data_IF_758073358023
#
_entry.id   IF_758073358023
#
_cell.length_a   1.000
_cell.length_b   1.000
_cell.length_c   1.000
_cell.angle_alpha   90.00
_cell.angle_beta   90.00
_cell.angle_gamma   90.00
#
_symmetry.space_group_name_H-M   'P 1'
#
loop_
_entity.id
_entity.type
_entity.pdbx_description
1 polymer ?
#
# COMPACT_ATOMS: atom_id res chain seq x y z
N UNK A 1 -9.52 6.54 -38.09
CA UNK A 1 -10.08 4.90 -37.22
C UNK A 1 -11.67 5.23 -37.06
N UNK A 2 -12.74 4.93 -37.81
CA UNK A 2 -14.35 5.50 -37.53
C UNK A 2 -15.08 4.33 -36.23
N UNK A 3 -16.06 4.75 -35.82
CA UNK A 3 -16.57 3.66 -34.31
C UNK A 3 -17.24 2.21 -34.83
N UNK A 4 -17.63 1.83 -36.47
CA UNK A 4 -17.33 0.31 -36.17
C UNK A 4 -16.16 -0.37 -36.36
N UNK A 5 -14.94 0.61 -36.65
CA UNK A 5 -13.77 -0.29 -36.64
C UNK A 5 -13.12 -0.65 -35.52
N UNK A 6 -13.81 0.17 -34.59
CA UNK A 6 -13.37 0.39 -33.22
C UNK A 6 -13.77 -0.80 -32.41
N UNK A 7 -14.87 -0.95 -32.93
CA UNK A 7 -15.76 -2.14 -32.40
C UNK A 7 -15.71 -3.13 -32.84
N UNK A 8 -15.50 -3.26 -33.93
CA UNK A 8 -14.54 -4.82 -34.14
C UNK A 8 -13.34 -4.97 -33.49
N UNK A 9 -12.10 -4.31 -33.39
CA UNK A 9 -10.89 -4.20 -32.71
C UNK A 9 -11.00 -4.80 -31.75
N UNK A 10 -12.11 -4.12 -30.89
CA UNK A 10 -12.43 -4.14 -29.61
C UNK A 10 -12.93 -5.75 -29.21
N UNK A 11 -13.52 -6.34 -30.26
CA UNK A 11 -14.04 -7.33 -30.07
C UNK A 11 -13.16 -8.76 -30.78
N UNK A 12 -12.73 -8.75 -31.23
CA UNK A 12 -11.40 -9.15 -32.14
C UNK A 12 -10.34 -9.51 -31.12
N UNK A 13 -10.09 -8.48 -30.04
CA UNK A 13 -9.36 -8.17 -28.72
C UNK A 13 -9.71 -9.59 -27.42
N UNK A 14 -11.29 -8.63 -27.52
CA UNK A 14 -11.33 -9.97 -26.56
C UNK A 14 -11.59 -11.47 -26.45
N UNK A 15 -11.85 -11.75 -28.19
CA UNK A 15 -12.03 -13.32 -28.37
C UNK A 15 -10.33 -13.88 -28.61
N UNK A 16 -9.95 -13.34 -28.93
CA UNK A 16 -7.92 -13.19 -28.38
C UNK A 16 -7.22 -13.37 -27.24
N UNK A 17 -8.02 -12.87 -26.05
CA UNK A 17 -7.25 -13.33 -24.65
C UNK A 17 -8.05 -14.23 -24.26
N UNK A 18 -7.14 -15.40 -23.28
CA UNK A 18 -7.29 -16.26 -22.84
C UNK A 18 -7.01 -16.13 -20.90
N UNK A 19 -7.90 -15.36 -20.21
CA UNK A 19 -7.86 -14.65 -19.36
C UNK A 19 -8.09 -15.97 -17.86
N UNK A 20 -7.57 -15.81 -17.20
CA UNK A 20 -7.33 -16.51 -15.62
C UNK A 20 -8.93 -16.45 -15.25
N UNK A 21 -9.63 -18.09 -14.52
CA UNK A 21 -10.85 -17.87 -14.90
C UNK A 21 -11.16 -18.53 -13.01
N UNK A 22 -11.54 -17.22 -12.49
CA UNK A 22 -11.51 -17.59 -10.90
C UNK A 22 -12.61 -17.10 -10.34
N UNK A 23 -13.14 -17.00 -9.14
CA UNK A 23 -14.58 -16.93 -8.66
C UNK A 23 -14.89 -15.64 -8.16
N UNK A 24 -13.68 -14.66 -7.98
CA UNK A 24 -13.63 -13.36 -7.88
C UNK A 24 -14.08 -12.64 -9.49
N UNK A 25 -13.27 -12.85 -10.84
CA UNK A 25 -13.68 -12.10 -11.75
C UNK A 25 -13.78 -13.36 -12.86
N UNK A 26 -14.56 -13.95 -13.31
CA UNK A 26 -15.12 -15.19 -14.30
C UNK A 26 -13.82 -14.92 -15.57
N UNK A 27 -13.85 -15.58 -16.70
CA UNK A 27 -13.38 -15.08 -18.07
C UNK A 27 -13.72 -14.70 -18.70
N UNK A 28 -15.29 -14.87 -18.39
CA UNK A 28 -15.97 -14.02 -19.18
C UNK A 28 -16.34 -12.39 -19.16
N UNK A 29 -15.73 -12.11 -17.51
CA UNK A 29 -16.11 -10.69 -17.37
C UNK A 29 -15.00 -10.31 -17.60
N UNK A 30 -13.69 -10.71 -17.40
CA UNK A 30 -12.49 -10.36 -17.72
C UNK A 30 -12.20 -9.96 -19.49
N UNK A 31 -12.59 -10.55 -20.35
CA UNK A 31 -13.24 -10.88 -21.60
C UNK A 31 -13.55 -9.84 -22.11
N UNK A 32 -15.05 -9.50 -20.75
CA UNK A 32 -15.63 -8.17 -21.27
C UNK A 32 -15.34 -6.84 -21.44
N UNK A 33 -13.82 -7.10 -19.79
CA UNK A 33 -13.29 -5.56 -19.93
C UNK A 33 -11.97 -5.50 -21.13
N UNK A 34 -11.03 -6.54 -21.28
CA UNK A 34 -10.89 -6.08 -22.18
C UNK A 34 -11.13 -5.68 -23.53
N UNK A 35 -12.10 -5.72 -24.13
CA UNK A 35 -13.17 -4.82 -24.96
C UNK A 35 -13.86 -3.83 -24.78
N UNK A 36 -13.89 -3.52 -23.41
CA UNK A 36 -14.01 -2.13 -23.17
C UNK A 36 -12.96 -1.47 -22.83
N UNK A 37 -11.58 -2.12 -22.81
CA UNK A 37 -10.54 -1.11 -22.39
C UNK A 37 -10.06 -1.10 -23.29
N UNK A 38 -9.91 -1.70 -24.69
CA UNK A 38 -9.36 -1.73 -25.83
C UNK A 38 -10.50 -0.30 -26.61
N UNK A 39 -11.37 -0.61 -26.28
CA UNK A 39 -12.29 0.46 -27.61
C UNK A 39 -12.03 1.83 -26.76
N UNK A 40 -11.86 1.63 -25.37
CA UNK A 40 -11.26 3.28 -24.67
C UNK A 40 -10.36 3.93 -24.98
N UNK A 41 -9.18 3.17 -25.27
CA UNK A 41 -7.95 3.41 -25.60
C UNK A 41 -7.76 3.87 -26.87
N UNK A 42 -8.52 3.18 -28.54
CA UNK A 42 -8.92 3.34 -29.53
C UNK A 42 -9.69 4.43 -29.51
N UNK A 43 -10.42 4.63 -28.67
CA UNK A 43 -11.72 6.35 -28.92
C UNK A 43 -10.25 7.29 -28.44
N UNK A 44 -9.27 6.83 -27.33
CA UNK A 44 -8.61 8.07 -26.92
C UNK A 44 -7.43 8.81 -27.67
N UNK A 45 -7.11 7.74 -28.71
CA UNK A 45 -5.93 7.50 -29.83
C UNK A 45 -6.66 8.45 -30.76
N UNK A 46 -8.03 8.19 -31.18
CA UNK A 46 -8.59 8.76 -32.54
C UNK A 46 -8.69 10.32 -32.31
N UNK A 47 -9.13 10.32 -30.82
CA UNK A 47 -9.30 12.26 -30.36
C UNK A 47 -8.12 12.54 -30.09
N UNK A 48 -7.15 12.13 -30.38
CA UNK A 48 -5.84 12.53 -30.42
C UNK A 48 -5.56 12.77 -28.41
N UNK A 49 -6.03 12.34 -27.91
CA UNK A 49 -6.36 12.45 -26.07
C UNK A 49 -5.84 11.07 -25.50
N UNK A 50 -4.42 11.14 -25.98
CA UNK A 50 -3.26 9.88 -25.42
C UNK A 50 -2.55 9.79 -23.87
N UNK A 51 -2.79 11.22 -23.37
CA UNK A 51 -2.20 11.34 -22.17
C UNK A 51 -3.26 12.05 -21.15
N UNK A 52 -4.55 12.17 -21.41
CA UNK A 52 -5.78 13.17 -20.87
C UNK A 52 -5.93 12.59 -19.08
N UNK A 53 -5.65 11.10 -19.43
CA UNK A 53 -6.09 10.37 -18.57
C UNK A 53 -4.63 9.80 -17.61
N UNK A 54 -3.32 10.41 -17.77
CA UNK A 54 -2.10 9.74 -16.88
C UNK A 54 -2.29 11.66 -16.03
N UNK A 55 -1.55 10.77 -15.24
CA UNK A 55 -1.61 12.12 -14.14
C UNK A 55 -0.80 13.40 -14.71
N UNK A 56 -0.68 14.21 -14.98
CA UNK A 56 -0.59 15.48 -15.09
C UNK A 56 0.71 15.90 -13.73
N UNK A 57 0.88 15.56 -12.59
CA UNK A 57 1.32 16.06 -12.23
C UNK A 57 1.81 14.36 -11.51
N UNK A 58 3.28 14.39 -10.50
CA UNK A 58 4.22 13.06 -10.21
C UNK A 58 3.09 12.48 -8.95
N UNK A 59 2.94 11.09 -9.23
CA UNK A 59 2.21 10.21 -8.56
C UNK A 59 2.17 9.94 -7.27
N UNK A 60 1.40 10.19 -6.08
CA UNK A 60 2.04 9.34 -4.83
C UNK A 60 2.73 8.19 -4.94
N UNK A 61 3.75 7.95 -4.24
CA UNK A 61 4.24 6.35 -4.54
C UNK A 61 4.51 5.90 -3.14
N UNK A 62 4.12 6.66 -2.18
CA UNK A 62 4.91 6.38 -0.76
C UNK A 62 5.84 5.29 -0.56
N UNK A 63 7.05 6.09 -1.06
CA UNK A 63 8.37 5.52 -1.13
C UNK A 63 8.96 6.46 -0.38
N UNK A 64 8.31 7.81 0.33
CA UNK A 64 9.23 8.66 1.22
C UNK A 64 9.42 9.72 0.40
N UNK A 65 10.07 10.86 1.39
CA UNK A 65 10.59 12.58 1.07
C UNK A 65 11.45 12.52 -0.17
N UNK A 66 12.15 11.83 -0.09
CA UNK A 66 12.75 11.88 -1.41
C UNK A 66 12.48 11.38 -3.00
N UNK A 67 11.39 10.90 -2.82
CA UNK A 67 10.56 10.10 -3.82
C UNK A 67 11.25 9.18 -5.18
N UNK A 68 12.25 8.89 -4.38
CA UNK A 68 12.79 8.07 -5.27
C UNK A 68 12.49 6.35 -4.38
N UNK A 69 12.54 5.17 -5.37
CA UNK A 69 12.00 3.97 -5.02
C UNK A 69 13.48 3.54 -4.08
N UNK A 70 12.94 3.00 -2.01
CA UNK A 70 13.84 2.78 -1.72
C UNK A 70 14.67 1.13 -2.41
N UNK A 71 15.82 1.73 -2.56
CA UNK A 71 16.90 0.98 -2.54
C UNK A 71 16.53 -0.77 -2.14
N UNK A 72 16.63 -1.74 -2.66
CA UNK A 72 16.59 -3.17 -2.40
C UNK A 72 17.27 -3.49 -1.39
N UNK A 73 16.56 -3.83 -0.22
CA UNK A 73 17.27 -4.34 1.00
C UNK A 73 18.99 -4.54 0.95
N UNK A 74 19.78 -4.00 1.43
CA UNK A 74 21.54 -4.54 1.70
C UNK A 74 21.14 -6.01 1.96
N UNK A 75 22.20 -6.81 0.81
CA UNK A 75 21.89 -7.86 0.41
C UNK A 75 22.74 -8.78 1.62
N UNK A 76 22.52 -8.71 3.12
CA UNK A 76 22.56 -9.95 4.01
C UNK A 76 21.27 -10.67 4.01
N UNK A 77 20.91 -11.69 2.70
CA UNK A 77 20.32 -12.67 2.62
C UNK A 77 19.86 -13.69 3.37
N UNK A 78 18.96 -14.06 4.45
CA UNK A 78 18.49 -14.37 5.07
C UNK A 78 18.74 -16.00 4.43
N UNK A 79 19.52 -16.93 4.66
CA UNK A 79 20.07 -18.03 3.74
C UNK A 79 19.26 -19.26 5.13
N UNK A 80 19.32 -20.35 4.58
CA UNK A 80 19.01 -21.18 5.70
C UNK A 80 20.68 -21.97 5.60
N UNK A 81 20.85 -22.86 6.71
CA UNK A 81 22.29 -23.10 6.66
C UNK A 81 22.96 -23.94 6.14
N UNK A 82 21.60 -24.49 5.09
CA UNK A 82 22.28 -26.05 4.15
C UNK A 82 21.69 -27.37 5.28
N UNK A 83 21.59 -27.29 6.57
CA UNK A 83 21.52 -28.52 7.46
C UNK A 83 20.31 -29.03 7.67
N UNK A 84 19.24 -28.08 7.34
CA UNK A 84 17.76 -28.26 7.93
C UNK A 84 17.47 -26.92 8.74
N UNK A 85 18.79 -26.14 9.47
CA UNK A 85 18.53 -24.90 10.39
C UNK A 85 17.84 -24.04 10.02
N UNK A 86 17.22 -23.27 11.02
CA UNK A 86 16.31 -21.98 9.96
C UNK A 86 17.02 -20.90 11.51
N UNK A 87 18.02 -19.94 10.94
CA UNK A 87 18.24 -18.77 11.34
C UNK A 87 17.85 -17.92 11.53
N UNK A 88 17.82 -17.47 12.81
CA UNK A 88 16.67 -16.37 13.43
C UNK A 88 17.03 -14.96 12.29
N UNK A 89 15.91 -14.27 12.08
CA UNK A 89 15.68 -13.32 11.52
C UNK A 89 16.09 -11.92 12.50
N UNK A 90 17.31 -11.43 12.19
CA UNK A 90 17.67 -10.01 12.84
C UNK A 90 17.40 -8.92 12.07
N UNK A 91 16.74 -8.32 13.19
CA UNK A 91 15.97 -6.40 12.87
C UNK A 91 16.10 -5.74 13.47
N UNK A 92 15.59 -4.64 12.85
CA UNK A 92 15.24 -3.41 13.42
C UNK A 92 13.61 -3.01 13.28
N UNK A 93 12.93 -3.44 14.69
CA UNK A 93 11.48 -2.86 14.45
C UNK A 93 11.18 -1.59 15.22
N UNK A 94 10.48 -0.78 15.36
CA UNK A 94 10.35 0.82 15.40
C UNK A 94 11.76 1.14 16.49
N UNK A 95 12.86 0.67 15.88
CA UNK A 95 13.88 1.32 16.56
C UNK A 95 15.02 -0.01 17.50
N UNK A 96 14.45 -0.84 17.70
CA UNK A 96 14.74 -1.32 18.30
C UNK A 96 15.31 -2.88 17.53
N UNK A 97 16.05 -3.39 18.27
CA UNK A 97 16.91 -4.21 17.35
C UNK A 97 16.34 -5.99 18.38
N UNK A 98 15.75 -6.85 17.58
CA UNK A 98 15.19 -7.79 17.27
C UNK A 98 15.54 -8.97 17.13
N UNK A 99 15.90 -9.95 17.57
CA UNK A 99 15.84 -11.58 17.01
C UNK A 99 14.66 -12.58 17.01
N UNK A 100 14.28 -13.09 16.06
CA UNK A 100 12.98 -13.89 15.97
C UNK A 100 13.34 -15.57 15.35
N UNK A 101 12.96 -16.27 16.14
CA UNK A 101 13.16 -17.44 15.54
C UNK A 101 12.15 -18.17 14.82
N UNK A 102 11.94 -18.88 13.93
CA UNK A 102 10.99 -19.85 13.42
C UNK A 102 9.99 -18.63 12.40
N UNK A 103 10.04 -17.87 12.10
CA UNK A 103 9.58 -17.30 11.35
C UNK A 103 9.74 -17.14 9.99
N UNK A 104 11.03 -17.72 9.37
CA UNK A 104 11.31 -17.90 7.81
C UNK A 104 10.45 -18.14 7.09
N UNK A 105 8.94 -19.13 7.53
CA UNK A 105 8.02 -19.66 6.38
C UNK A 105 6.65 -18.70 7.00
N UNK A 106 6.56 -17.74 7.58
CA UNK A 106 6.01 -16.60 7.60
C UNK A 106 6.15 -15.41 6.56
N UNK A 107 4.72 -14.70 6.51
CA UNK A 107 4.70 -13.38 5.88
C UNK A 107 5.31 -12.68 7.23
N UNK A 108 5.63 -11.09 6.57
CA UNK A 108 6.22 -10.13 7.44
C UNK A 108 4.98 -9.88 8.45
N UNK A 109 3.68 -9.95 7.82
CA UNK A 109 2.74 -9.59 8.73
C UNK A 109 2.25 -10.24 9.74
N UNK A 110 2.68 -12.16 10.11
CA UNK A 110 2.50 -13.06 10.73
C UNK A 110 3.49 -13.08 11.22
N UNK A 111 5.15 -12.93 11.06
CA UNK A 111 6.23 -12.50 11.80
C UNK A 111 6.09 -11.40 12.70
N UNK A 112 5.49 -10.05 12.38
CA UNK A 112 5.32 -9.62 13.51
C UNK A 112 4.33 -9.40 14.56
N UNK A 113 3.32 -10.02 14.00
CA UNK A 113 1.88 -10.13 15.19
C UNK A 113 2.40 -11.42 15.81
N UNK A 114 2.49 -12.50 15.63
CA UNK A 114 2.52 -13.76 15.68
C UNK A 114 4.34 -14.05 16.74
N UNK A 115 5.60 -13.05 16.35
CA UNK A 115 6.56 -13.39 17.32
C UNK A 115 7.13 -12.41 17.82
N UNK A 116 6.93 -11.20 16.77
CA UNK A 116 7.18 -9.58 17.89
C UNK A 116 5.85 -8.87 18.68
N UNK A 117 4.48 -10.04 18.57
CA UNK A 117 3.60 -9.38 19.48
C UNK A 117 2.83 -8.02 19.04
N UNK A 118 3.51 -7.56 18.41
CA UNK A 118 2.79 -5.81 17.37
C UNK A 118 1.57 -6.17 16.70
N UNK A 119 0.48 -6.06 17.65
CA UNK A 119 -0.80 -6.90 17.24
C UNK A 119 -1.58 -5.37 16.37
N UNK A 120 -1.14 -4.46 16.17
CA UNK A 120 -1.40 -2.89 15.49
C UNK A 120 -1.80 -2.83 14.48
N UNK A 121 -0.74 -3.64 13.66
CA UNK A 121 -0.56 -4.05 12.29
C UNK A 121 -1.98 -5.67 12.02
N UNK A 122 -2.63 -4.98 10.79
CA UNK A 122 -3.56 -6.08 10.82
C UNK A 122 -4.15 -7.06 9.94
N UNK A 123 -4.59 -8.26 9.66
CA UNK A 123 -4.83 -9.17 8.59
C UNK A 123 -6.10 -8.62 8.49
N UNK A 124 -6.10 -8.14 7.06
CA UNK A 124 -7.51 -7.97 6.22
C UNK A 124 -8.10 -9.33 5.32
N UNK A 125 -7.54 -9.21 4.30
CA UNK A 125 -7.22 -10.25 2.98
C UNK A 125 -6.47 -11.17 3.10
N UNK A 126 -5.05 -10.83 3.32
CA UNK A 126 -4.08 -11.59 3.20
C UNK A 126 -3.77 -11.73 1.90
N UNK A 127 -4.13 -10.67 1.12
CA UNK A 127 -3.90 -10.83 -0.51
C UNK A 127 -3.42 -9.68 -1.36
N UNK A 128 -3.14 -8.78 -0.62
CA UNK A 128 -2.15 -7.11 -1.29
C UNK A 128 -3.01 -6.54 -1.81
N UNK A 129 -5.09 -6.64 -1.09
CA UNK A 129 -5.73 -5.61 -1.53
C UNK A 129 -6.28 -4.48 -0.79
N UNK A 130 -5.96 -4.88 0.50
CA UNK A 130 -7.03 -4.17 1.77
C UNK A 130 -6.44 -3.41 2.80
N UNK A 131 -4.74 -3.10 2.57
CA UNK A 131 -4.23 -2.07 3.37
C UNK A 131 -3.58 -2.51 4.50
N UNK A 132 -4.71 -2.86 5.46
CA UNK A 132 -4.64 -2.90 6.69
C UNK A 132 -3.11 -3.23 7.19
N UNK A 133 -2.49 -3.95 6.53
CA UNK A 133 -1.26 -4.68 6.62
C UNK A 133 -0.09 -3.59 6.23
N UNK A 134 -0.52 -2.89 5.94
CA UNK A 134 0.52 -1.44 5.55
C UNK A 134 1.38 -1.35 6.40
N UNK A 135 2.97 -1.48 6.42
CA UNK A 135 4.00 -0.81 7.49
C UNK A 135 5.32 -0.04 6.53
N UNK A 136 6.01 0.12 7.31
CA UNK A 136 6.94 0.49 6.58
C UNK A 136 8.41 -0.28 6.63
N UNK A 137 8.86 -0.54 5.36
CA UNK A 137 10.46 -1.24 5.35
C UNK A 137 11.29 -0.55 4.51
N UNK A 138 12.30 -0.47 5.03
CA UNK A 138 12.92 0.05 4.62
C UNK A 138 13.04 1.63 4.06
N UNK A 139 11.71 2.30 4.73
CA UNK A 139 11.20 3.96 4.36
C UNK A 139 9.90 3.61 3.19
N UNK A 140 9.72 2.74 2.34
CA UNK A 140 8.42 2.56 1.62
C UNK A 140 7.68 1.77 2.38
N UNK A 141 6.14 2.39 2.09
CA UNK A 141 4.91 1.65 2.54
C UNK A 141 5.18 -0.09 1.93
N UNK A 142 4.24 -0.70 2.78
CA UNK A 142 4.51 -2.05 1.64
C UNK A 142 3.23 -2.65 2.80
N UNK A 143 2.73 -3.89 1.87
CA UNK A 143 1.69 -4.17 2.45
C UNK A 143 2.43 -5.88 2.82
N UNK A 144 2.35 -5.76 4.67
CA UNK A 144 3.34 -6.86 5.14
C UNK A 144 3.02 -8.31 5.03
N UNK A 145 1.41 -8.69 4.97
CA UNK A 145 1.15 -9.98 3.86
C UNK A 145 1.55 -10.23 2.71
N UNK A 146 2.14 -9.63 1.58
CA UNK A 146 2.87 -9.88 0.29
C UNK A 146 4.02 -9.86 0.40
N UNK A 147 5.08 -9.56 2.09
CA UNK A 147 6.10 -9.98 2.16
C UNK A 147 6.84 -11.12 3.06
N UNK A 148 7.29 -11.82 2.19
CA UNK A 148 8.03 -12.95 2.94
C UNK A 148 8.91 -12.75 4.31
N UNK A 149 8.47 -13.49 5.59
CA UNK A 149 9.47 -12.46 6.55
C UNK A 149 11.24 -12.66 6.42
N UNK A 150 11.14 -13.69 5.85
CA UNK A 150 13.30 -13.35 5.58
C UNK A 150 13.72 -12.34 4.77
N UNK A 151 12.68 -11.82 4.41
CA UNK A 151 13.04 -10.40 3.10
C UNK A 151 13.37 -9.36 4.97
N UNK A 152 12.87 -9.47 6.16
CA UNK A 152 13.21 -8.49 6.51
C UNK A 152 14.74 -8.56 7.59
N UNK A 153 15.32 -9.86 7.36
CA UNK A 153 16.27 -9.65 7.51
C UNK A 153 17.38 -8.84 7.81
N UNK A 154 18.08 -7.86 8.32
CA UNK A 154 18.97 -6.81 8.26
C UNK A 154 18.06 -5.32 7.75
N UNK A 155 16.81 -5.52 8.12
CA UNK A 155 16.22 -4.25 7.09
C UNK A 155 15.16 -3.71 8.69
N UNK A 156 15.11 -2.39 8.24
CA UNK A 156 14.23 -1.46 9.52
C UNK A 156 12.72 -1.46 9.08
N UNK A 157 12.08 -1.93 9.81
CA UNK A 157 10.52 -1.66 10.16
C UNK A 157 9.96 -0.95 10.84
N UNK A 158 9.02 0.10 10.21
CA UNK A 158 8.53 0.71 11.50
C UNK A 158 6.68 0.15 10.98
N UNK A 159 6.21 0.27 12.07
CA UNK A 159 4.75 -0.37 12.22
C UNK A 159 3.65 0.63 12.83
N UNK A 160 2.60 0.69 13.36
CA UNK A 160 2.00 1.94 13.56
C UNK A 160 2.22 2.21 14.79
N UNK A 161 2.54 1.33 15.77
CA UNK A 161 2.58 1.37 17.22
C UNK A 161 4.41 2.19 17.04
N UNK A 162 4.88 2.57 16.02
CA UNK A 162 6.39 3.12 16.31
C UNK A 162 6.25 4.44 15.31
N UNK A 163 4.69 4.96 15.14
CA UNK A 163 4.10 6.20 14.85
C UNK A 163 4.46 6.97 15.83
N UNK A 164 3.97 7.63 16.95
CA UNK A 164 4.53 8.12 18.15
C UNK A 164 5.59 8.19 18.31
N UNK A 165 5.98 9.35 18.76
CA UNK A 165 7.11 10.03 19.49
C UNK A 165 7.32 9.09 21.11
N UNK A 166 8.57 8.95 21.36
CA UNK A 166 9.28 7.93 22.31
C UNK A 166 8.30 8.85 23.68
N UNK A 167 8.13 9.84 23.80
CA UNK A 167 7.49 10.84 24.71
C UNK A 167 5.94 9.94 24.78
N UNK A 168 5.70 9.65 23.77
CA UNK A 168 3.90 9.61 23.55
C UNK A 168 3.07 10.38 22.55
N UNK A 169 4.08 11.32 22.63
CA UNK A 169 3.75 12.50 20.91
C UNK A 169 2.77 11.95 20.13
N UNK A 170 1.49 11.89 20.06
CA UNK A 170 1.12 11.75 18.62
C UNK A 170 1.82 12.06 17.37
N UNK A 171 1.96 10.97 16.06
CA UNK A 171 2.50 11.79 14.81
C UNK A 171 0.82 12.51 14.26
N UNK A 172 1.15 13.20 13.84
CA UNK A 172 0.17 14.58 13.22
C UNK A 172 -0.53 13.45 12.32
N UNK A 173 -0.82 12.63 11.68
CA UNK A 173 -1.69 11.49 10.88
C UNK A 173 -2.82 11.32 11.85
N UNK A 174 -1.60 10.59 13.72
CA UNK A 174 -3.10 10.00 14.60
C UNK A 174 -3.51 10.82 14.81
N UNK A 175 -3.37 11.88 15.18
CA UNK A 175 -3.75 13.64 16.07
C UNK A 175 -4.94 13.75 15.32
N UNK A 176 -4.76 13.93 13.86
CA UNK A 176 -5.91 14.55 12.90
C UNK A 176 -6.65 13.13 12.70
N UNK A 177 -6.41 12.00 12.74
CA UNK A 177 -7.79 10.94 12.73
C UNK A 177 -8.80 11.10 13.84
N UNK A 178 -8.29 11.60 15.20
CA UNK A 178 -8.97 11.36 16.07
C UNK A 178 -10.25 12.76 16.14
N UNK A 179 -9.13 14.50 15.81
CA UNK A 179 -9.82 15.20 15.76
C UNK A 179 -10.77 15.46 14.86
N UNK A 180 -10.50 14.57 13.38
CA UNK A 180 -11.87 14.93 12.51
C UNK A 180 -12.75 13.39 12.54
N UNK A 181 -12.66 12.45 13.47
CA UNK A 181 -13.50 11.14 13.65
C UNK A 181 -13.53 10.69 12.65
N UNK A 182 -12.28 10.26 11.88
CA UNK A 182 -11.85 9.22 10.85
C UNK A 182 -11.95 7.98 11.65
N UNK A 183 -12.43 7.30 12.32
CA UNK A 183 -12.02 6.34 13.16
C UNK A 183 -13.46 5.70 13.59
N UNK A 184 -14.22 4.44 13.15
CA UNK A 184 -15.39 3.77 13.67
C UNK A 184 -14.57 2.68 14.38
N UNK A 185 -14.66 1.73 13.65
CA UNK A 185 -14.56 0.03 14.33
C UNK A 185 -13.11 -0.27 14.08
N UNK A 186 -12.09 0.82 13.37
CA UNK A 186 -10.72 0.97 14.04
C UNK A 186 -9.97 0.22 13.29
N UNK A 187 -10.10 -1.21 12.49
CA UNK A 187 -9.64 -2.34 12.07
C UNK A 187 -8.93 -2.19 10.57
N UNK A 188 -8.68 -0.90 10.10
CA UNK A 188 -8.29 -0.45 8.95
C UNK A 188 -7.35 0.28 9.12
N UNK A 189 -7.79 1.16 10.25
CA UNK A 189 -7.18 2.28 10.77
C UNK A 189 -4.96 2.37 10.81
N UNK A 190 -4.69 1.05 11.61
CA UNK A 190 -3.40 1.22 11.61
C UNK A 190 -2.96 1.69 9.82
N UNK A 191 -3.10 0.64 8.93
CA UNK A 191 -2.74 0.83 7.63
C UNK A 191 -3.39 2.15 6.83
N UNK A 192 -4.25 2.93 6.89
CA UNK A 192 -4.34 3.89 6.62
C UNK A 192 -3.53 5.39 7.49
N UNK A 193 -3.25 4.75 8.82
CA UNK A 193 -2.44 5.78 9.43
C UNK A 193 -0.58 5.66 8.96
N UNK A 194 -0.56 4.33 8.57
CA UNK A 194 0.92 4.11 7.81
C UNK A 194 0.99 5.01 6.53
N UNK A 195 0.03 4.51 5.64
CA UNK A 195 -0.08 4.96 4.46
C UNK A 195 0.13 7.04 4.20
N UNK A 196 -0.56 7.34 5.03
CA UNK A 196 -0.73 8.82 5.36
C UNK A 196 0.56 9.77 6.20
N UNK A 197 0.84 8.97 6.81
CA UNK A 197 2.43 9.32 7.69
C UNK A 197 3.55 9.35 6.24
N UNK A 198 3.45 8.11 5.53
CA UNK A 198 4.02 8.19 4.64
C UNK A 198 3.97 8.81 3.17
N UNK A 199 2.44 9.42 3.15
CA UNK A 199 1.82 10.79 2.39
C UNK A 199 2.61 11.85 2.90
N UNK A 200 2.88 12.28 3.94
CA UNK A 200 3.19 13.47 4.75
C UNK A 200 4.53 13.76 4.59
N UNK A 201 5.33 12.63 4.56
CA UNK A 201 6.94 12.93 4.05
C UNK A 201 6.94 13.14 2.47
N UNK A 202 6.32 12.57 1.84
CA UNK A 202 6.16 13.32 0.46
C UNK A 202 5.99 14.50 -0.12
N UNK A 203 4.26 14.57 0.29
CA UNK A 203 3.75 15.89 0.62
C UNK A 203 3.33 16.40 1.83
N UNK A 204 4.17 17.36 2.09
CA UNK A 204 3.63 17.74 3.17
C UNK A 204 2.35 18.47 3.44
N UNK A 205 1.55 19.27 1.89
CA UNK A 205 0.10 19.51 2.36
C UNK A 205 -0.12 19.17 0.98
N UNK A 206 -1.00 17.77 1.06
CA UNK A 206 -1.13 17.13 -0.09
C UNK A 206 -2.62 17.65 -0.12
N UNK A 207 -3.25 17.80 -1.41
CA UNK A 207 -4.38 18.12 -2.05
C UNK A 207 -5.14 16.98 -1.62
N UNK A 208 -6.88 16.88 -1.86
CA UNK A 208 -7.85 16.04 -1.99
C UNK A 208 -7.11 14.84 -2.66
N UNK A 209 -6.70 15.24 -4.14
CA UNK A 209 -6.38 13.80 -4.98
C UNK A 209 -5.24 13.29 -4.57
N UNK A 210 -4.18 14.03 -4.05
CA UNK A 210 -2.84 13.05 -3.78
C UNK A 210 -3.50 12.07 -2.18
N UNK A 211 -3.90 12.95 -1.74
CA UNK A 211 -4.93 12.24 -0.33
C UNK A 211 -5.24 10.87 -0.57
N UNK A 212 -6.48 11.24 -1.88
CA UNK A 212 -6.87 9.80 -1.72
C UNK A 212 -6.05 8.66 -2.90
N UNK A 213 -5.00 9.40 -3.24
CA UNK A 213 -4.04 8.55 -4.09
C UNK A 213 -3.11 7.71 -3.52
N UNK A 214 -3.02 8.09 -2.29
CA UNK A 214 -2.57 7.90 -1.06
C UNK A 214 -3.00 6.39 -0.64
N UNK A 215 -4.40 6.58 -0.51
CA UNK A 215 -5.12 5.12 -0.01
C UNK A 215 -5.96 4.65 -0.88
N UNK A 216 -5.55 4.71 -1.99
CA UNK A 216 -6.08 3.52 -3.12
C UNK A 216 -5.41 2.06 -2.44
N UNK A 217 -4.49 1.77 -1.90
CA UNK A 217 -4.15 0.73 -1.53
C UNK A 217 -4.81 0.39 0.18
N UNK A 218 -5.33 0.91 0.30
CA UNK A 218 -6.04 1.08 2.08
C UNK A 218 -7.79 0.74 1.73
N UNK A 219 -8.46 -0.49 2.26
CA UNK A 219 -9.89 -0.66 2.53
C UNK A 219 -10.57 0.01 3.46
N UNK A 220 -11.77 0.98 3.80
CA UNK A 220 -12.23 1.18 4.50
C UNK A 220 -13.95 0.74 4.35
N UNK A 221 -13.99 0.06 5.34
CA UNK A 221 -15.87 -0.23 5.21
C UNK A 221 -16.87 0.50 6.04
N UNK A 222 -16.26 1.53 6.61
CA UNK A 222 -17.23 1.82 7.68
C UNK A 222 -17.62 3.17 7.59
N UNK A 223 -16.44 4.24 6.96
CA UNK A 223 -16.05 5.49 7.39
C UNK A 223 -16.55 6.68 5.71
N UNK A 224 -16.75 5.63 4.97
CA UNK A 224 -17.33 5.75 3.57
C UNK A 224 -15.94 7.02 2.90
N UNK A 225 -14.55 7.29 3.82
CA UNK A 225 -13.64 7.99 3.28
C UNK A 225 -13.52 9.26 3.49
N UNK A 226 -14.42 10.16 3.16
CA UNK A 226 -14.66 11.10 4.04
C UNK A 226 -14.35 11.78 5.06
N UNK A 227 -14.44 11.55 5.86
CA UNK A 227 -13.56 11.63 6.98
C UNK A 227 -11.86 11.21 7.25
N UNK A 228 -11.45 10.61 6.52
CA UNK A 228 -10.27 10.12 5.97
C UNK A 228 -9.42 10.62 5.59
N UNK A 229 -9.93 11.08 4.40
CA UNK A 229 -9.35 12.38 3.53
C UNK A 229 -9.38 13.58 4.45
N UNK A 230 -10.34 14.56 4.86
CA UNK A 230 -10.11 15.22 5.97
C UNK A 230 -9.37 15.67 6.70
N UNK A 231 -8.80 14.17 8.03
CA UNK A 231 -8.29 13.74 8.49
C UNK A 231 -6.58 14.28 7.65
N UNK A 232 -6.44 14.07 6.19
CA UNK A 232 -5.00 13.59 5.92
C UNK A 232 -4.81 15.20 5.58
N UNK A 233 -5.58 16.14 5.06
CA UNK A 233 -5.69 16.73 4.56
C UNK A 233 -5.11 18.07 5.72
N UNK A 234 -5.88 17.78 6.61
CA UNK A 234 -5.53 18.79 8.30
C UNK A 234 -4.04 18.43 8.94
N UNK A 235 -4.00 16.84 8.45
CA UNK A 235 -2.56 16.32 9.15
C UNK A 235 -1.52 17.52 8.81
N UNK A 236 -1.53 17.75 7.31
CA UNK A 236 -0.41 18.66 6.34
C UNK A 236 -0.42 20.10 6.97
N UNK A 237 -1.80 20.46 7.41
CA UNK A 237 -1.59 21.77 8.03
C UNK A 237 -0.94 22.10 9.15
N UNK A 238 -1.29 21.07 9.74
CA UNK A 238 -0.54 21.26 11.42
C UNK A 238 0.50 20.86 11.53
N UNK A 239 1.53 20.12 10.11
CA UNK A 239 3.18 19.68 10.29
C UNK A 239 3.67 21.63 10.13
N UNK A 240 2.54 22.24 9.51
CA UNK A 240 3.69 23.45 9.13
C UNK A 240 3.68 24.41 10.23
N UNK A 241 2.90 24.77 11.38
CA UNK A 241 2.57 25.43 12.67
C UNK A 241 3.31 25.08 13.91
N UNK A 242 3.91 23.57 13.78
CA UNK A 242 4.15 23.20 14.71
C UNK A 242 6.32 23.22 14.36
#
# INVERSE_FOLDING_TARGET
MDAPAIAAASELAAQQTRPIDDLRSPAAYRRGIVRVAVARALRAIVAGDTRGWFPAEKPVMLWGGNGTRPAPAPTAAWRSDGNGGTPPIVTRINGQQVTLSGASKKTLLRMLREDAGLTGTKEGCSEGECGACTVFLNGAAVMACMVPAPCAHGAEIVTVEGLAAADGTLHAVQRAFVEQGAVQCGYCTPGLLMAGAKLLEECPQPSRWEAQQAITGNLCRCTGYYKILDALQHAGTAQVHG
#
